data_IF_432359107336
#
_entry.id   IF_432359107336
#
_cell.length_a   1.000
_cell.length_b   1.000
_cell.length_c   1.000
_cell.angle_alpha   90.00
_cell.angle_beta   90.00
_cell.angle_gamma   90.00
#
_symmetry.space_group_name_H-M   'P 1'
#
loop_
_entity.id
_entity.type
_entity.pdbx_description
1 polymer ?
#
# COMPACT_ATOMS: atom_id res chain seq x y z
N UNK A 1 39.27 13.28 -5.71
CA UNK A 1 38.53 14.07 -6.54
C UNK A 1 37.19 14.82 -6.10
N UNK A 2 36.72 16.11 -5.68
CA UNK A 2 35.58 16.18 -5.51
C UNK A 2 34.56 16.24 -6.78
N UNK A 3 33.42 14.89 -6.42
CA UNK A 3 32.85 14.86 -7.53
C UNK A 3 31.71 16.06 -7.97
N UNK A 4 31.37 16.45 -9.26
CA UNK A 4 31.03 17.08 -9.37
C UNK A 4 29.46 16.92 -9.59
N UNK A 5 28.62 17.88 -8.77
CA UNK A 5 27.63 17.85 -8.40
C UNK A 5 26.81 18.15 -9.48
N UNK A 6 25.90 17.23 -9.88
CA UNK A 6 24.95 17.18 -11.10
C UNK A 6 24.09 18.85 -11.08
N UNK A 7 24.49 18.97 -12.12
CA UNK A 7 24.03 20.56 -12.87
C UNK A 7 22.87 20.59 -13.07
N UNK A 8 21.39 21.17 -12.04
CA UNK A 8 20.17 20.85 -12.07
C UNK A 8 20.06 21.93 -13.14
N UNK A 9 18.63 21.20 -13.92
CA UNK A 9 18.00 21.55 -15.06
C UNK A 9 16.56 20.76 -14.63
N UNK A 10 16.03 21.36 -13.63
CA UNK A 10 14.54 21.00 -13.14
C UNK A 10 13.67 21.24 -14.23
N UNK A 11 12.66 20.39 -14.88
CA UNK A 11 12.11 21.20 -16.18
C UNK A 11 11.13 22.26 -15.80
N UNK A 12 11.48 23.37 -16.45
CA UNK A 12 11.03 24.32 -16.45
C UNK A 12 9.43 24.58 -16.18
N UNK A 13 8.73 23.47 -16.16
CA UNK A 13 7.41 23.17 -16.01
C UNK A 13 7.11 22.89 -14.17
N UNK A 14 8.71 22.40 -13.71
CA UNK A 14 8.38 22.31 -12.21
C UNK A 14 8.76 23.68 -11.34
N UNK A 15 9.55 24.54 -12.26
CA UNK A 15 10.05 25.43 -11.54
C UNK A 15 8.94 26.72 -11.58
N UNK A 16 7.82 26.40 -12.88
CA UNK A 16 6.97 27.11 -12.74
C UNK A 16 5.91 27.01 -11.78
N UNK A 17 5.63 25.98 -11.55
CA UNK A 17 4.69 25.33 -10.31
C UNK A 17 5.52 25.77 -9.01
N UNK A 18 6.58 25.45 -8.32
CA UNK A 18 7.27 26.22 -7.53
C UNK A 18 6.60 27.45 -7.48
N UNK A 19 6.94 28.09 -8.79
CA UNK A 19 7.05 29.77 -8.22
C UNK A 19 5.66 30.41 -8.20
N UNK A 20 4.40 29.27 -8.50
CA UNK A 20 2.77 29.88 -8.81
C UNK A 20 3.01 29.55 -7.44
N UNK A 21 3.45 28.72 -6.74
CA UNK A 21 2.96 27.51 -5.33
C UNK A 21 3.89 28.29 -4.27
N UNK A 22 4.81 29.06 -4.51
CA UNK A 22 5.27 30.29 -3.49
C UNK A 22 4.96 31.03 -2.46
N UNK A 23 3.86 32.23 -3.08
CA UNK A 23 2.89 32.79 -2.51
C UNK A 23 2.21 31.76 -1.58
N UNK A 24 1.62 31.01 -2.18
CA UNK A 24 0.44 30.45 -1.55
C UNK A 24 0.32 29.67 0.25
N UNK A 25 -0.49 29.86 0.79
CA UNK A 25 -0.06 28.96 2.27
C UNK A 25 -0.54 27.46 1.94
N UNK A 26 0.05 26.53 3.20
CA UNK A 26 -0.38 25.06 2.91
C UNK A 26 -1.99 24.86 2.93
N UNK A 27 -2.69 25.39 3.59
CA UNK A 27 -3.73 25.66 3.54
C UNK A 27 -4.49 25.73 2.50
N UNK A 28 -4.03 26.65 1.71
CA UNK A 28 -4.68 27.15 0.25
C UNK A 28 -4.10 26.13 -1.11
N UNK A 29 -2.90 25.03 -0.81
CA UNK A 29 -2.70 24.43 -1.42
C UNK A 29 -3.78 22.92 -1.14
N UNK A 30 -3.78 23.22 0.53
CA UNK A 30 -4.70 21.75 0.85
C UNK A 30 -6.74 21.92 0.11
N UNK A 31 -6.76 22.94 -0.09
CA UNK A 31 -8.71 23.56 -0.34
C UNK A 31 -7.86 23.34 -1.87
N UNK A 32 -7.07 23.45 -2.81
CA UNK A 32 -6.84 23.38 -4.35
C UNK A 32 -6.54 21.86 -4.35
N UNK A 33 -6.13 20.92 -3.71
CA UNK A 33 -6.23 19.35 -3.71
C UNK A 33 -7.16 18.76 -3.40
N UNK A 34 -8.45 19.75 -2.62
CA UNK A 34 -10.06 18.93 -2.21
C UNK A 34 -10.70 18.73 -3.73
N UNK A 35 -10.26 20.03 -4.24
CA UNK A 35 -11.05 20.54 -5.45
C UNK A 35 -10.37 19.47 -6.68
N UNK A 36 -9.13 19.24 -6.74
CA UNK A 36 -8.47 18.64 -7.74
C UNK A 36 -8.62 17.10 -7.31
N UNK A 37 -8.38 16.78 -6.28
CA UNK A 37 -8.82 15.34 -5.53
C UNK A 37 -10.31 15.03 -5.62
N UNK A 38 -11.10 15.92 -5.43
CA UNK A 38 -12.92 15.61 -5.80
C UNK A 38 -12.93 15.20 -7.05
N UNK A 39 -12.37 16.02 -8.22
CA UNK A 39 -12.48 15.84 -9.77
C UNK A 39 -11.75 14.50 -9.91
N UNK A 40 -10.69 14.25 -9.67
CA UNK A 40 -9.86 13.03 -10.09
C UNK A 40 -10.57 11.81 -9.33
N UNK A 41 -11.52 11.98 -8.20
CA UNK A 41 -12.34 11.15 -7.98
C UNK A 41 -13.35 10.55 -8.47
N UNK A 42 -14.18 11.77 -8.92
CA UNK A 42 -15.25 11.74 -9.66
C UNK A 42 -14.88 11.18 -11.30
N UNK A 43 -14.02 11.43 -11.74
CA UNK A 43 -13.51 11.33 -13.51
C UNK A 43 -12.77 10.06 -13.45
N UNK A 44 -11.98 9.43 -12.21
CA UNK A 44 -11.18 8.44 -12.84
C UNK A 44 -12.05 7.12 -12.07
N UNK A 45 -12.53 6.44 -12.48
CA UNK A 45 -12.98 5.02 -12.43
C UNK A 45 -12.04 4.17 -11.99
N UNK A 46 -11.26 4.24 -12.40
CA UNK A 46 -9.85 2.99 -12.07
C UNK A 46 -9.26 3.36 -10.40
N UNK A 47 -9.23 4.81 -10.39
CA UNK A 47 -8.32 5.15 -8.79
C UNK A 47 -9.22 4.99 -7.98
N UNK A 48 -10.92 4.92 -8.44
CA UNK A 48 -11.57 5.13 -7.50
C UNK A 48 -12.17 3.58 -6.86
N UNK A 49 -11.81 2.28 -8.12
CA UNK A 49 -11.97 1.34 -8.12
C UNK A 49 -10.80 0.49 -7.34
N UNK A 50 -10.12 1.07 -7.32
CA UNK A 50 -8.39 0.59 -6.21
C UNK A 50 -8.81 0.89 -5.40
N UNK A 51 -8.95 1.99 -4.72
CA UNK A 51 -9.21 2.61 -3.70
C UNK A 51 -10.05 2.25 -2.52
N UNK A 52 -11.70 1.84 -3.10
CA UNK A 52 -12.95 1.25 -2.54
C UNK A 52 -12.07 -0.55 -2.21
N UNK A 53 -11.82 -0.79 -3.31
CA UNK A 53 -11.35 -2.00 -3.49
C UNK A 53 -10.68 -2.81 -1.80
N UNK A 54 -9.50 -1.50 -1.80
CA UNK A 54 -8.38 -1.67 -0.57
C UNK A 54 -9.49 -1.75 0.69
N UNK A 55 -10.12 -0.31 0.71
CA UNK A 55 -11.05 -0.29 1.76
C UNK A 55 -11.71 -1.57 2.05
N UNK A 56 -12.52 -1.82 1.10
CA UNK A 56 -13.30 -3.24 1.26
C UNK A 56 -12.78 -4.11 1.73
N UNK A 57 -11.29 -4.37 1.70
CA UNK A 57 -10.47 -5.25 1.86
C UNK A 57 -9.71 -5.10 3.51
N UNK A 58 -10.07 -4.09 3.78
CA UNK A 58 -9.52 -3.50 5.32
C UNK A 58 -10.63 -4.19 6.12
N UNK A 59 -10.95 -5.04 6.28
CA UNK A 59 -12.57 -5.46 7.06
C UNK A 59 -12.86 -5.11 8.14
N UNK A 60 -11.93 -5.29 9.11
CA UNK A 60 -11.77 -4.66 9.97
C UNK A 60 -11.95 -3.47 10.50
N UNK A 61 -11.85 -2.39 9.78
CA UNK A 61 -12.22 -0.91 9.43
C UNK A 61 -14.22 -0.86 9.70
N UNK A 62 -14.55 -2.21 9.39
CA UNK A 62 -16.26 -2.73 9.57
C UNK A 62 -16.92 -1.11 9.30
N UNK A 63 -16.13 -0.37 8.00
CA UNK A 63 -17.17 0.65 7.21
C UNK A 63 -18.14 0.59 6.57
N UNK A 64 -19.18 1.21 6.98
CA UNK A 64 -20.36 1.42 5.60
C UNK A 64 -19.53 1.84 4.52
N UNK A 65 -20.96 1.71 3.51
CA UNK A 65 -20.55 2.08 2.08
C UNK A 65 -20.31 3.73 2.01
N UNK A 66 -20.87 4.50 2.73
CA UNK A 66 -21.12 6.17 2.22
C UNK A 66 -20.04 6.40 3.37
N UNK A 67 -19.59 5.68 4.24
CA UNK A 67 -18.11 6.20 4.92
C UNK A 67 -16.98 5.67 4.04
N UNK A 68 -16.86 4.47 3.29
CA UNK A 68 -15.86 4.37 2.72
C UNK A 68 -15.68 4.65 1.63
N UNK A 69 -17.26 5.50 1.16
CA UNK A 69 -16.57 6.66 -0.43
C UNK A 69 -15.94 8.00 0.29
N UNK A 70 -16.47 8.42 1.63
CA UNK A 70 -16.32 9.77 2.03
C UNK A 70 -14.32 9.36 2.29
N UNK A 71 -13.98 7.96 2.80
CA UNK A 71 -12.73 8.24 3.34
C UNK A 71 -11.83 7.79 1.56
N UNK A 72 -12.25 7.24 0.66
CA UNK A 72 -11.93 6.94 -0.56
C UNK A 72 -12.13 8.30 -1.00
N UNK A 73 -12.16 9.36 -1.10
CA UNK A 73 -12.53 10.61 -1.64
C UNK A 73 -11.44 11.39 -0.69
N UNK A 74 -11.69 11.34 0.11
CA UNK A 74 -10.39 12.05 1.02
C UNK A 74 -9.21 11.84 0.87
N UNK A 75 -9.00 10.13 1.01
CA UNK A 75 -7.66 9.27 0.51
C UNK A 75 -7.35 9.91 -0.64
N UNK A 76 -7.68 10.11 -1.83
CA UNK A 76 -6.90 10.89 -3.28
C UNK A 76 -7.13 12.31 -2.66
N UNK A 77 -7.54 12.85 -2.49
CA UNK A 77 -7.57 14.62 -2.19
C UNK A 77 -5.95 14.81 -1.44
N UNK A 78 -5.69 13.59 -0.30
CA UNK A 78 -4.51 13.53 0.39
C UNK A 78 -3.52 13.25 -0.45
N UNK A 79 -3.36 12.41 -1.42
CA UNK A 79 -2.66 12.50 -2.27
C UNK A 79 -2.09 13.32 -3.06
N UNK A 80 -3.11 14.40 -3.58
CA UNK A 80 -2.98 15.85 -3.99
C UNK A 80 -2.03 16.30 -3.61
N UNK A 81 -3.02 16.36 -2.10
CA UNK A 81 -2.41 17.41 -0.87
C UNK A 81 -0.48 17.16 -0.84
N UNK A 82 -0.58 15.89 -0.91
CA UNK A 82 1.48 15.39 -0.47
C UNK A 82 1.88 15.80 -1.84
N UNK A 83 0.84 15.82 -2.89
CA UNK A 83 1.52 16.27 -4.09
C UNK A 83 2.04 17.68 -4.38
N UNK A 84 1.33 18.73 -4.15
CA UNK A 84 1.29 19.92 -3.79
C UNK A 84 1.93 20.33 -2.84
N UNK A 85 2.60 19.39 -1.52
CA UNK A 85 3.15 20.29 -0.41
C UNK A 85 4.62 19.49 -1.07
N UNK A 86 5.44 18.67 -2.02
CA UNK A 86 6.69 18.82 -2.75
C UNK A 86 6.82 20.23 -3.34
N UNK A 87 6.13 21.02 -4.00
CA UNK A 87 6.39 22.42 -4.38
C UNK A 87 6.63 23.26 -3.46
N UNK A 88 6.31 23.03 -2.08
CA UNK A 88 7.10 23.94 -0.53
C UNK A 88 7.73 23.33 -0.15
N UNK A 89 8.15 21.80 0.35
CA UNK A 89 9.01 21.15 0.57
C UNK A 89 10.64 21.07 0.07
N UNK A 90 10.82 21.90 -1.53
CA UNK A 90 12.34 22.03 -1.71
C UNK A 90 12.48 23.62 -1.45
N UNK A 91 11.90 24.86 -1.17
CA UNK A 91 12.08 25.77 -0.86
C UNK A 91 12.59 25.91 0.78
N UNK A 92 12.29 25.31 1.51
CA UNK A 92 12.46 24.92 2.73
C UNK A 92 14.05 25.86 2.91
N UNK A 93 14.67 26.64 3.60
CA UNK A 93 15.50 27.15 3.97
C UNK A 93 16.54 26.23 4.08
N UNK A 94 17.57 25.88 3.83
CA UNK A 94 18.70 25.10 4.04
C UNK A 94 18.98 24.69 5.73
N UNK A 95 18.89 25.93 6.40
CA UNK A 95 18.68 25.90 7.46
C UNK A 95 17.66 24.73 8.75
N UNK A 96 17.91 23.83 9.04
CA UNK A 96 17.06 22.88 9.57
C UNK A 96 16.14 23.52 10.43
N UNK A 97 16.75 24.87 11.40
CA UNK A 97 16.06 25.32 12.25
C UNK A 97 14.83 25.95 11.80
N UNK A 98 15.00 26.52 10.50
CA UNK A 98 13.75 27.43 10.20
C UNK A 98 12.43 26.45 9.65
N UNK A 99 12.59 25.05 9.13
CA UNK A 99 11.84 24.10 9.05
C UNK A 99 10.96 24.32 10.64
N UNK A 100 11.40 24.13 11.47
CA UNK A 100 10.57 23.88 13.23
C UNK A 100 10.74 24.69 13.70
N UNK A 101 11.45 25.97 13.19
CA UNK A 101 11.02 27.35 13.65
C UNK A 101 9.26 27.97 12.77
N UNK A 102 9.54 27.70 11.54
CA UNK A 102 8.46 28.05 10.97
C UNK A 102 7.21 27.16 11.38
N UNK A 103 7.02 26.25 12.19
CA UNK A 103 6.15 25.09 12.06
C UNK A 103 5.70 24.20 11.57
N UNK A 104 6.64 24.32 10.29
CA UNK A 104 6.18 23.17 8.82
C UNK A 104 5.91 21.99 9.33
N UNK A 105 6.92 21.72 10.41
CA UNK A 105 7.19 20.37 11.08
C UNK A 105 7.11 20.44 12.67
N UNK A 106 6.41 19.84 13.02
CA UNK A 106 6.36 19.95 15.01
C UNK A 106 7.13 18.38 15.25
N UNK A 107 7.63 18.13 16.19
CA UNK A 107 7.46 17.16 16.89
C UNK A 107 7.10 16.93 18.20
N UNK A 108 6.20 15.87 18.58
CA UNK A 108 5.44 15.42 19.43
C UNK A 108 6.27 14.04 20.07
N UNK A 109 6.47 14.37 21.23
CA UNK A 109 7.81 13.16 21.97
C UNK A 109 9.05 13.33 20.87
N UNK A 110 9.85 14.13 21.02
CA UNK A 110 11.02 14.37 20.66
C UNK A 110 12.23 13.51 21.13
N UNK A 111 11.85 13.44 22.69
CA UNK A 111 12.44 12.99 23.59
C UNK A 111 12.90 11.27 23.48
N UNK A 112 12.28 10.79 22.79
CA UNK A 112 12.19 9.13 22.25
C UNK A 112 13.24 8.96 21.71
N UNK A 113 13.70 9.93 20.60
CA UNK A 113 14.76 9.71 19.49
C UNK A 113 16.00 10.41 20.53
N UNK A 114 15.84 11.55 20.91
CA UNK A 114 17.18 12.42 21.72
C UNK A 114 17.50 11.13 22.42
N UNK A 115 16.99 10.64 23.83
CA UNK A 115 17.31 9.39 24.76
C UNK A 115 17.84 8.44 23.87
N UNK A 116 17.51 7.46 23.12
CA UNK A 116 17.72 7.09 22.12
C UNK A 116 19.45 7.09 21.49
N UNK A 117 19.29 8.14 21.05
CA UNK A 117 20.92 8.81 20.87
C UNK A 117 21.88 8.71 21.50
N UNK A 118 21.12 9.69 22.89
CA UNK A 118 22.06 9.80 23.99
C UNK A 118 22.44 8.28 24.74
N UNK A 119 21.87 7.15 24.65
CA UNK A 119 21.95 6.19 25.19
C UNK A 119 23.21 5.47 24.00
N UNK A 120 23.45 5.78 23.00
CA UNK A 120 24.30 5.71 21.87
C UNK A 120 23.84 4.65 21.11
N UNK A 121 22.57 4.57 21.03
CA UNK A 121 21.52 3.63 20.03
C UNK A 121 21.60 4.32 18.58
N UNK A 122 21.45 3.71 17.79
CA UNK A 122 21.01 3.88 16.21
C UNK A 122 19.78 3.78 16.12
N UNK A 123 18.57 4.50 15.75
CA UNK A 123 17.12 3.79 15.57
C UNK A 123 16.69 3.42 14.10
N UNK A 124 16.27 2.43 14.15
CA UNK A 124 15.33 2.10 12.70
C UNK A 124 14.59 2.92 12.69
N UNK A 125 13.78 3.95 11.62
CA UNK A 125 12.79 4.76 11.64
C UNK A 125 11.91 4.45 10.56
N UNK A 126 10.65 3.90 10.77
CA UNK A 126 9.49 3.53 10.12
C UNK A 126 8.39 4.51 9.80
N UNK A 127 7.64 4.39 9.13
CA UNK A 127 6.65 5.25 8.84
C UNK A 127 5.45 4.66 7.74
N UNK A 128 4.04 5.00 7.56
CA UNK A 128 3.30 4.66 6.62
C UNK A 128 2.97 5.96 5.60
N UNK A 129 2.57 5.34 4.51
CA UNK A 129 2.48 6.39 3.28
C UNK A 129 0.99 7.14 4.14
N UNK A 130 1.00 7.83 5.22
CA UNK A 130 0.02 8.58 5.71
C UNK A 130 0.49 9.91 5.82
N UNK A 131 -0.91 11.03 5.84
CA UNK A 131 -0.85 12.48 5.52
C UNK A 131 0.61 12.61 4.37
N UNK A 132 1.26 13.15 5.23
CA UNK A 132 2.54 13.75 4.09
C UNK A 132 3.44 13.36 4.84
N UNK A 133 4.17 11.83 4.68
CA UNK A 133 5.05 11.11 4.93
C UNK A 133 6.28 11.54 4.30
N UNK A 134 6.43 12.70 3.43
CA UNK A 134 7.83 13.19 3.08
C UNK A 134 8.30 14.16 4.30
N UNK A 135 7.62 14.61 5.27
CA UNK A 135 7.59 15.06 6.31
C UNK A 135 8.18 14.76 7.99
N UNK A 136 7.75 13.27 7.50
CA UNK A 136 8.52 12.22 8.92
C UNK A 136 10.14 12.03 8.36
N UNK A 137 10.20 11.90 6.85
CA UNK A 137 11.51 11.73 6.54
C UNK A 137 12.72 13.05 6.11
N UNK A 138 12.20 14.12 6.13
CA UNK A 138 12.74 15.18 6.44
C UNK A 138 13.06 15.84 7.63
N UNK A 139 11.96 15.24 8.58
CA UNK A 139 12.53 15.85 10.37
C UNK A 139 13.29 14.84 10.90
N UNK A 140 12.74 13.48 10.31
CA UNK A 140 14.51 12.56 10.91
C UNK A 140 15.69 13.08 10.46
N UNK A 141 15.91 13.50 9.21
CA UNK A 141 16.90 13.44 8.61
C UNK A 141 17.22 14.77 9.06
N UNK A 142 16.70 16.10 9.58
CA UNK A 142 16.86 17.45 10.13
C UNK A 142 17.64 17.21 11.61
N UNK A 143 17.35 16.16 12.23
CA UNK A 143 17.66 15.97 13.49
C UNK A 143 19.42 15.07 13.35
N UNK A 144 19.09 14.27 12.80
CA UNK A 144 20.32 13.34 12.55
C UNK A 144 20.88 12.59 10.90
N UNK A 145 21.47 12.87 10.58
CA UNK A 145 21.69 11.99 9.21
C UNK A 145 21.43 10.37 9.10
N UNK A 146 20.73 10.54 8.04
CA UNK A 146 20.46 8.99 7.76
C UNK A 146 20.14 8.45 6.27
N UNK A 147 19.37 7.09 6.06
CA UNK A 147 19.23 6.43 5.29
C UNK A 147 18.52 6.41 4.42
N UNK A 148 17.45 6.07 3.56
CA UNK A 148 15.78 5.87 3.75
C UNK A 148 15.57 4.77 2.35
N UNK A 149 15.14 3.99 2.66
CA UNK A 149 15.14 3.00 0.67
C UNK A 149 14.28 3.88 0.16
N UNK A 150 14.23 4.17 -1.17
CA UNK A 150 13.62 4.29 -2.33
C UNK A 150 13.59 4.36 -3.35
N UNK A 151 12.54 3.90 -3.89
CA UNK A 151 12.47 3.24 -5.80
C UNK A 151 12.77 4.85 -6.42
N UNK A 152 13.24 4.62 -7.44
CA UNK A 152 13.31 5.19 -8.19
C UNK A 152 12.18 5.53 -9.29
N UNK A 153 12.01 6.96 -9.87
CA UNK A 153 10.95 7.10 -10.15
C UNK A 153 11.34 7.66 -11.93
N UNK A 154 10.23 6.89 -13.20
CA UNK A 154 11.12 6.83 -14.19
C UNK A 154 10.88 8.06 -14.62
N UNK A 155 10.75 8.77 -14.20
CA UNK A 155 11.15 10.27 -14.93
C UNK A 155 11.55 11.29 -14.20
N UNK A 156 13.07 11.39 -14.96
CA UNK A 156 14.69 10.84 -14.69
C UNK A 156 14.27 12.94 -14.02
N UNK A 157 13.67 13.75 -14.35
CA UNK A 157 13.81 15.43 -13.62
C UNK A 157 13.03 15.23 -12.76
N UNK A 158 12.13 14.64 -12.40
CA UNK A 158 11.09 14.19 -11.20
C UNK A 158 11.73 13.48 -10.31
N UNK A 159 12.16 12.08 -10.72
CA UNK A 159 13.31 11.73 -9.83
C UNK A 159 14.40 12.42 -9.28
N UNK A 160 15.25 13.81 -10.08
CA UNK A 160 16.55 14.21 -9.28
C UNK A 160 15.60 15.16 -8.55
N UNK A 161 14.54 15.88 -8.98
CA UNK A 161 13.91 16.88 -7.97
C UNK A 161 13.28 16.33 -6.42
N UNK A 162 13.05 15.34 -6.59
CA UNK A 162 12.50 14.40 -5.36
C UNK A 162 14.13 14.28 -4.77
N UNK A 163 14.94 13.84 -5.17
CA UNK A 163 16.21 13.64 -4.54
C UNK A 163 17.01 14.56 -4.04
N UNK A 164 16.65 16.00 -4.70
CA UNK A 164 16.99 17.14 -4.08
C UNK A 164 16.58 17.63 -2.68
N UNK A 165 15.02 17.60 -2.68
CA UNK A 165 14.11 17.59 -1.52
C UNK A 165 14.43 16.80 -0.32
N UNK A 166 14.89 15.42 -0.66
CA UNK A 166 15.19 14.46 0.19
C UNK A 166 16.49 14.18 0.87
N UNK A 167 17.97 15.13 0.16
CA UNK A 167 18.71 14.78 0.59
C UNK A 167 19.29 16.19 0.98
N UNK A 168 18.46 17.11 1.45
CA UNK A 168 18.81 18.67 1.85
C UNK A 168 19.22 18.61 2.87
N UNK A 169 18.59 17.94 3.68
CA UNK A 169 18.98 17.49 5.34
C UNK A 169 20.09 16.60 5.58
N UNK A 170 20.98 16.18 4.63
CA UNK A 170 21.99 14.98 4.86
C UNK A 170 21.19 13.97 4.92
N UNK A 171 20.14 13.22 4.51
CA UNK A 171 19.48 12.26 4.13
C UNK A 171 19.91 11.39 2.90
N UNK A 172 19.98 10.21 3.12
CA UNK A 172 20.77 9.29 2.08
C UNK A 172 19.43 8.56 1.50
N UNK A 173 19.83 8.37 -0.31
CA UNK A 173 18.83 7.40 -0.86
C UNK A 173 19.63 5.95 -0.97
N UNK A 174 18.57 4.72 -0.65
CA UNK A 174 19.30 3.60 -1.45
C UNK A 174 18.57 2.78 -1.91
N UNK A 175 18.67 2.56 -3.66
CA UNK A 175 17.46 1.70 -3.86
C UNK A 175 17.26 0.13 -3.32
N UNK A 176 15.86 -0.40 -3.51
CA UNK A 176 15.66 -1.23 -2.56
C UNK A 176 16.51 -2.80 -3.19
N UNK A 177 17.18 -3.20 -3.94
CA UNK A 177 17.89 -4.47 -4.07
C UNK A 177 19.36 -3.96 -3.07
N UNK A 178 19.69 -2.70 -2.58
CA UNK A 178 20.57 -2.82 -1.84
C UNK A 178 20.56 -2.23 -0.46
N UNK A 179 19.06 -1.97 -0.14
CA UNK A 179 18.21 -1.68 1.11
C UNK A 179 18.81 -2.41 3.00
N UNK A 180 19.10 -3.80 3.08
CA UNK A 180 19.22 -4.48 3.66
C UNK A 180 20.61 -4.09 4.09
N UNK A 181 22.04 -4.39 3.47
CA UNK A 181 23.14 -3.84 3.64
C UNK A 181 23.35 -2.59 4.04
N UNK A 182 23.06 -1.78 3.01
CA UNK A 182 22.82 -0.40 3.37
C UNK A 182 22.17 0.17 5.01
N UNK A 183 21.12 -0.52 4.98
CA UNK A 183 20.50 0.07 6.44
C UNK A 183 21.27 -0.16 7.50
N UNK A 184 21.73 -1.81 7.85
CA UNK A 184 22.82 -2.52 8.57
C UNK A 184 24.08 -1.35 8.88
N UNK A 185 24.36 -0.91 7.40
CA UNK A 185 25.93 -0.15 7.51
C UNK A 185 25.53 1.32 7.98
N UNK A 186 25.23 1.46 7.67
CA UNK A 186 24.18 3.31 8.60
C UNK A 186 23.80 2.54 9.62
N UNK A 187 23.18 1.90 10.38
CA UNK A 187 22.89 1.64 11.59
C UNK A 187 24.18 1.25 12.52
N UNK A 188 25.40 1.23 11.80
CA UNK A 188 26.65 0.59 12.71
C UNK A 188 27.46 2.12 12.89
N UNK A 189 27.13 2.66 11.87
CA UNK A 189 27.73 3.80 11.72
C UNK A 189 27.09 5.09 12.62
N UNK A 190 26.37 4.78 13.44
CA UNK A 190 25.96 5.95 14.18
C UNK A 190 24.53 6.63 13.71
N UNK A 191 24.11 5.80 12.65
CA UNK A 191 23.01 6.96 12.10
C UNK A 191 21.84 6.16 11.54
N UNK A 192 20.37 6.89 11.50
CA UNK A 192 19.48 6.03 11.57
C UNK A 192 19.17 4.94 9.77
N UNK A 193 18.30 4.15 9.95
CA UNK A 193 17.81 3.39 8.77
C UNK A 193 16.73 4.02 8.26
N UNK A 194 15.61 4.21 7.49
CA UNK A 194 14.39 4.84 7.06
C UNK A 194 13.81 3.54 6.44
N UNK A 195 12.61 3.56 6.60
CA UNK A 195 11.37 2.54 5.68
C UNK A 195 10.33 3.21 5.56
N UNK A 196 9.05 3.14 4.79
CA UNK A 196 7.69 3.21 5.07
C UNK A 196 7.41 1.84 4.58
N UNK A 197 6.67 1.49 5.28
CA UNK A 197 6.45 -0.02 5.62
C UNK A 197 5.29 -0.99 4.82
N UNK A 198 4.61 0.11 4.59
CA UNK A 198 2.68 -0.01 3.78
C UNK A 198 2.46 -0.67 2.35
N UNK A 199 3.97 -0.59 1.77
CA UNK A 199 3.44 -1.08 0.29
C UNK A 199 3.32 -2.41 0.23
N UNK A 200 3.00 -3.42 -0.57
CA UNK A 200 2.32 -4.72 -0.77
C UNK A 200 4.37 -5.17 -1.45
N UNK A 201 4.42 -6.04 -0.88
CA UNK A 201 6.20 -6.93 -1.26
C UNK A 201 5.41 -8.39 -1.88
N UNK A 202 4.99 -8.61 -2.94
CA UNK A 202 4.37 -10.20 -2.99
C UNK A 202 5.64 -11.24 -3.15
N UNK A 203 6.54 -10.60 -3.62
CA UNK A 203 7.97 -11.47 -3.64
C UNK A 203 8.65 -10.94 -2.38
N UNK A 204 9.30 -12.12 -1.33
CA UNK A 204 10.27 -11.89 -0.38
C UNK A 204 9.66 -10.74 1.10
N UNK A 205 8.06 -10.61 1.02
CA UNK A 205 7.48 -10.26 1.33
C UNK A 205 6.89 -11.53 2.90
N UNK A 206 6.69 -10.83 3.91
CA UNK A 206 5.58 -11.63 5.11
C UNK A 206 4.73 -11.91 4.70
N UNK A 207 3.58 -12.81 4.64
CA UNK A 207 2.24 -12.44 4.65
C UNK A 207 1.43 -12.78 5.98
N UNK A 208 1.33 -11.47 6.36
CA UNK A 208 0.67 -10.89 7.62
C UNK A 208 -0.77 -10.36 7.61
N UNK A 209 -1.15 -10.28 8.64
CA UNK A 209 -2.67 -10.09 8.61
C UNK A 209 -2.19 -7.75 8.48
N UNK A 210 -3.67 -7.14 7.94
CA UNK A 210 -3.50 -6.22 7.37
C UNK A 210 -4.83 -5.78 7.84
N UNK A 211 -5.64 -5.07 9.25
CA UNK A 211 -6.96 -5.23 8.78
C UNK A 211 -7.88 -5.98 8.45
N UNK A 212 -7.54 -7.23 9.23
CA UNK A 212 -8.10 -8.84 9.16
C UNK A 212 -7.92 -9.64 7.38
N UNK A 213 -7.04 -8.66 6.44
CA UNK A 213 -6.86 -9.12 5.19
C UNK A 213 -4.98 -9.74 4.98
N UNK A 214 -4.91 -10.78 4.30
CA UNK A 214 -3.59 -11.13 4.43
C UNK A 214 -2.69 -10.01 3.18
N UNK A 215 -1.46 -9.51 3.82
CA UNK A 215 -0.79 -8.39 3.15
C UNK A 215 0.44 -8.67 3.31
N UNK A 216 1.61 -8.87 2.22
CA UNK A 216 2.65 -8.94 1.90
C UNK A 216 3.42 -7.93 2.81
N UNK A 217 4.44 -8.04 3.54
CA UNK A 217 4.91 -6.82 4.14
C UNK A 217 6.14 -6.99 4.25
N UNK A 218 6.97 -6.18 4.07
CA UNK A 218 8.59 -6.23 4.31
C UNK A 218 9.36 -6.32 5.69
N UNK A 219 10.28 -7.57 5.66
CA UNK A 219 10.58 -7.89 6.71
C UNK A 219 12.03 -6.94 6.99
N UNK A 220 12.48 -5.77 6.26
CA UNK A 220 13.84 -4.92 6.63
C UNK A 220 13.88 -4.43 7.75
N UNK A 221 12.87 -3.75 8.44
CA UNK A 221 13.20 -2.79 9.62
C UNK A 221 13.22 -4.24 10.82
N UNK A 222 12.52 -5.31 10.66
CA UNK A 222 12.90 -6.53 11.59
C UNK A 222 14.12 -7.17 11.43
N UNK A 223 14.68 -6.96 10.63
CA UNK A 223 16.07 -7.55 9.61
C UNK A 223 16.97 -6.28 10.37
N UNK A 224 17.24 -5.09 9.83
CA UNK A 224 17.77 -4.18 10.35
C UNK A 224 17.90 -4.00 11.91
N UNK A 225 17.07 -4.08 12.89
CA UNK A 225 16.70 -4.16 14.31
C UNK A 225 17.81 -5.56 14.97
N UNK A 226 17.39 -6.53 14.28
CA UNK A 226 18.18 -7.95 14.70
C UNK A 226 19.41 -7.84 14.73
N UNK A 227 20.02 -7.57 13.41
CA UNK A 227 21.30 -7.21 13.24
C UNK A 227 22.34 -6.10 13.65
N UNK A 228 21.65 -5.30 14.45
CA UNK A 228 22.29 -4.23 14.57
C UNK A 228 21.90 -3.88 16.55
N UNK A 229 21.23 -4.99 16.96
CA UNK A 229 20.52 -4.41 18.03
C UNK A 229 19.82 -3.20 17.98
N UNK A 230 19.02 -2.94 17.21
CA UNK A 230 18.89 -1.49 16.34
C UNK A 230 16.92 -1.36 17.60
N UNK A 231 17.30 -0.13 18.33
CA UNK A 231 15.44 -0.16 18.23
C UNK A 231 14.77 0.18 17.38
N UNK A 232 13.16 -0.10 16.89
CA UNK A 232 12.46 0.31 15.89
C UNK A 232 11.60 1.20 16.60
N UNK A 233 11.63 2.67 15.94
CA UNK A 233 10.56 3.78 16.41
C UNK A 233 9.77 3.99 15.12
N UNK A 234 8.66 3.73 15.25
CA UNK A 234 7.35 4.60 14.69
C UNK A 234 7.20 5.83 14.20
N UNK A 235 7.13 6.37 12.94
CA UNK A 235 6.82 7.93 13.50
C UNK A 235 5.31 7.55 12.33
N UNK A 236 4.49 8.49 12.83
CA UNK A 236 3.38 8.92 12.34
C UNK A 236 3.07 10.65 12.26
N UNK A 237 2.96 10.84 11.30
CA UNK A 237 2.64 12.60 10.24
C UNK A 237 1.03 12.35 10.45
N UNK A 238 0.98 13.82 10.79
CA UNK A 238 -0.74 14.19 10.58
C UNK A 238 -0.42 15.94 10.27
N UNK A 239 -1.43 15.91 9.42
CA UNK A 239 -1.53 17.50 8.87
C UNK A 239 -2.57 18.44 10.12
N UNK A 240 -1.32 19.67 9.92
CA UNK A 240 -1.88 20.50 11.35
C UNK A 240 -2.30 21.97 10.10
N UNK A 241 -2.96 22.85 10.79
CA UNK A 241 -3.22 24.34 10.15
C UNK A 241 -2.00 24.88 9.22
N UNK A 242 -0.81 24.90 10.18
CA UNK A 242 0.79 25.57 9.37
C UNK A 242 1.57 24.37 8.99
N UNK A 243 1.57 23.64 9.11
CA UNK A 243 2.04 21.91 8.68
C UNK A 243 1.84 20.67 9.23
N UNK A 244 2.79 20.46 9.25
CA UNK A 244 2.96 18.92 10.04
C UNK A 244 3.28 18.60 11.44
N UNK A 245 2.63 17.82 12.19
CA UNK A 245 2.84 17.43 13.17
C UNK A 245 3.20 15.53 13.09
N UNK A 246 4.54 15.20 13.61
CA UNK A 246 5.25 14.09 13.55
C UNK A 246 5.16 13.63 15.28
N UNK A 247 4.69 12.53 15.13
CA UNK A 247 4.67 11.83 16.57
C UNK A 247 5.59 10.72 16.50
N UNK A 248 6.52 10.46 17.49
CA UNK A 248 7.07 9.33 17.53
C UNK A 248 6.37 7.98 18.80
N UNK A 249 6.15 7.21 18.20
CA UNK A 249 5.83 5.96 19.16
C UNK A 249 7.14 5.80 19.86
N UNK A 250 6.61 4.87 21.33
CA UNK A 250 7.42 4.07 22.04
C UNK A 250 8.49 3.16 21.10
N UNK A 251 9.64 3.03 21.53
CA UNK A 251 10.72 2.30 20.37
C UNK A 251 10.15 1.10 20.73
N UNK A 252 10.64 0.04 19.86
CA UNK A 252 10.16 -1.70 19.88
C UNK A 252 10.95 -1.85 19.30
N UNK A 253 11.56 -3.04 21.14
CA UNK A 253 13.36 -3.24 20.59
C UNK A 253 12.74 -5.07 20.04
N UNK A 254 13.98 -5.38 19.51
CA UNK A 254 14.54 -6.81 19.19
C UNK A 254 14.68 -7.80 20.26
N UNK A 255 13.68 -8.40 20.19
CA UNK A 255 14.26 -9.38 21.22
C UNK A 255 15.29 -10.96 20.83
N UNK A 256 16.27 -10.92 20.89
CA UNK A 256 17.67 -11.86 20.48
C UNK A 256 17.09 -13.15 21.45
N UNK A 257 16.58 -13.33 22.35
CA UNK A 257 15.75 -14.75 23.07
C UNK A 257 15.20 -15.48 22.61
N UNK A 258 14.55 -14.62 21.36
CA UNK A 258 13.54 -15.31 20.30
C UNK A 258 14.28 -16.02 19.37
N UNK A 259 13.55 -17.05 18.47
CA UNK A 259 13.85 -17.65 17.45
C UNK A 259 14.00 -16.75 15.96
N UNK A 260 15.06 -16.69 15.65
CA UNK A 260 15.24 -15.83 14.71
C UNK A 260 13.99 -14.97 13.58
N UNK A 261 13.53 -16.13 13.06
CA UNK A 261 12.27 -16.05 12.25
C UNK A 261 11.22 -15.17 12.73
N UNK A 262 11.05 -16.48 14.09
CA UNK A 262 9.68 -15.63 14.78
C UNK A 262 9.60 -14.37 15.42
N UNK A 263 10.80 -13.78 15.42
CA UNK A 263 11.24 -12.85 16.08
C UNK A 263 11.14 -11.45 15.00
N UNK A 264 11.03 -12.07 13.87
CA UNK A 264 10.95 -11.04 12.48
C UNK A 264 9.81 -10.63 12.29
N UNK A 265 8.95 -11.86 12.61
CA UNK A 265 7.33 -12.14 12.53
C UNK A 265 7.11 -11.04 13.73
N UNK A 266 7.50 -11.60 14.59
CA UNK A 266 6.50 -10.90 15.73
C UNK A 266 6.60 -9.15 15.64
N UNK A 267 7.95 -8.77 15.36
CA UNK A 267 8.61 -7.37 15.12
C UNK A 267 7.72 -6.54 14.07
N UNK A 268 7.59 -7.35 12.54
CA UNK A 268 7.15 -7.24 11.40
C UNK A 268 5.43 -6.68 11.54
N UNK A 269 4.67 -7.50 12.65
CA UNK A 269 3.15 -7.98 12.74
C UNK A 269 3.15 -6.95 13.93
N UNK A 270 3.90 -6.83 14.79
CA UNK A 270 3.74 -5.48 15.82
C UNK A 270 3.69 -4.27 15.13
N UNK A 271 4.66 -3.23 14.05
CA UNK A 271 4.56 -2.65 13.24
C UNK A 271 3.36 -2.40 12.33
N UNK A 272 2.79 -3.63 11.85
CA UNK A 272 1.27 -3.61 11.28
C UNK A 272 0.28 -3.04 11.97
N UNK A 273 0.04 -3.67 13.06
CA UNK A 273 -0.78 -3.39 14.25
C UNK A 273 -0.76 -1.41 14.37
N UNK A 274 0.54 -1.28 14.80
CA UNK A 274 1.01 -0.03 15.37
C UNK A 274 -0.10 1.30 13.89
N UNK A 275 0.55 0.63 12.88
CA UNK A 275 0.10 1.64 11.44
C UNK A 275 -1.64 1.08 11.03
N UNK A 276 -1.55 0.25 11.56
CA UNK A 276 -3.46 0.15 11.76
C UNK A 276 -3.85 1.04 12.70
N UNK A 277 -3.56 1.26 13.61
CA UNK A 277 -3.76 2.21 14.86
C UNK A 277 -4.02 3.34 14.94
N UNK A 278 -2.95 4.11 13.49
CA UNK A 278 -2.63 5.38 12.81
C UNK A 278 -3.59 5.65 12.16
N UNK A 279 -4.14 4.82 11.01
CA UNK A 279 -4.89 4.55 9.84
C UNK A 279 -6.43 4.81 10.49
N UNK A 280 -6.84 3.97 11.21
CA UNK A 280 -7.94 3.81 12.42
C UNK A 280 -8.27 5.32 12.60
N UNK A 281 -7.36 6.04 12.93
CA UNK A 281 -7.70 7.70 13.74
C UNK A 281 -8.04 8.71 12.68
N UNK A 282 -7.28 8.36 11.28
CA UNK A 282 -7.72 9.23 10.42
C UNK A 282 -7.47 8.79 8.61
N UNK A 283 -8.13 7.44 8.78
CA UNK A 283 -8.33 6.74 7.57
C UNK A 283 -8.29 7.01 6.00
N UNK A 284 -8.75 8.38 6.03
CA UNK A 284 -8.75 9.34 4.48
C UNK A 284 -7.41 9.85 4.42
N UNK A 285 -6.64 9.72 4.95
CA UNK A 285 -4.79 10.49 5.24
C UNK A 285 -4.48 9.55 4.76
N UNK A 286 -4.38 7.68 4.43
CA UNK A 286 -3.36 6.65 4.21
C UNK A 286 -3.97 6.68 3.00
N UNK A 287 -2.86 6.76 2.04
CA UNK A 287 -2.53 6.56 0.77
C UNK A 287 -3.26 4.69 0.10
N UNK A 288 -4.58 4.91 0.28
CA UNK A 288 -5.22 3.25 -0.09
C UNK A 288 -5.06 3.80 -1.57
N UNK A 289 -4.87 4.53 -2.51
CA UNK A 289 -4.29 4.13 -3.76
C UNK A 289 -3.47 2.87 -4.27
N UNK A 290 -2.73 2.47 -3.69
CA UNK A 290 -1.60 1.46 -3.15
C UNK A 290 -1.99 0.05 -3.54
N UNK A 291 -1.49 -0.64 -4.44
CA UNK A 291 -2.59 -2.07 -4.32
C UNK A 291 -1.72 -2.87 -2.59
N UNK A 292 -2.23 -2.41 -1.81
CA UNK A 292 -1.95 -2.52 0.02
C UNK A 292 -2.00 -4.32 -0.31
N UNK A 293 -2.97 -4.68 -0.91
CA UNK A 293 -3.45 -6.69 -0.69
C UNK A 293 -2.88 -7.28 -1.87
N UNK A 294 -2.08 -6.61 -2.81
CA UNK A 294 -1.64 -7.42 -3.98
C UNK A 294 -0.79 -8.80 -3.69
N UNK A 295 -1.31 -9.37 -4.20
CA UNK A 295 -1.01 -11.26 -3.90
C UNK A 295 -0.23 -11.55 -5.32
N UNK A 296 0.96 -12.18 -5.22
CA UNK A 296 1.28 -12.83 -6.19
C UNK A 296 0.67 -13.61 -7.40
N UNK A 297 0.58 -12.73 -8.47
CA UNK A 297 0.10 -13.07 -9.71
C UNK A 297 0.85 -13.83 -10.75
N UNK A 298 0.76 -14.94 -11.46
CA UNK A 298 1.36 -15.22 -12.80
C UNK A 298 1.79 -14.19 -13.84
N UNK A 299 3.31 -14.01 -14.24
CA UNK A 299 3.47 -13.11 -15.15
C UNK A 299 3.29 -13.15 -16.57
N UNK A 300 2.65 -14.82 -16.88
CA UNK A 300 2.14 -15.28 -18.07
C UNK A 300 0.59 -14.66 -18.13
N UNK A 301 -0.24 -14.47 -17.49
CA UNK A 301 -1.24 -13.76 -17.03
C UNK A 301 -1.57 -13.00 -18.26
N UNK A 302 -2.62 -12.45 -19.08
CA UNK A 302 -2.52 -11.37 -20.17
C UNK A 302 -2.79 -10.43 -18.93
N UNK A 303 -2.67 -8.99 -19.11
CA UNK A 303 -2.82 -7.65 -18.41
C UNK A 303 -4.38 -7.58 -18.02
N UNK A 304 -4.91 -7.70 -18.37
CA UNK A 304 -6.31 -7.70 -18.05
C UNK A 304 -6.44 -8.59 -16.64
N UNK A 305 -6.21 -9.94 -16.22
CA UNK A 305 -6.71 -10.47 -15.70
C UNK A 305 -5.60 -10.63 -14.11
N UNK A 306 -4.55 -9.93 -14.37
CA UNK A 306 -3.49 -10.22 -13.59
C UNK A 306 -4.28 -9.06 -12.55
N UNK A 307 -5.41 -9.98 -11.70
CA UNK A 307 -5.86 -9.98 -10.41
C UNK A 307 -5.86 -10.84 -9.63
N UNK A 308 -5.93 -10.57 -7.80
CA UNK A 308 -6.03 -11.65 -7.34
C UNK A 308 -6.88 -11.11 -5.88
N UNK A 309 -7.79 -10.80 -6.49
CA UNK A 309 -8.89 -10.61 -5.95
C UNK A 309 -10.23 -11.35 -6.89
N UNK A 310 -10.68 -12.60 -6.19
CA UNK A 310 -11.54 -13.11 -7.09
C UNK A 310 -12.86 -13.34 -6.88
N UNK A 311 -13.98 -13.13 -7.59
CA UNK A 311 -15.42 -13.35 -7.36
C UNK A 311 -15.55 -14.97 -8.06
N UNK A 312 -15.58 -16.22 -7.94
CA UNK A 312 -16.14 -17.39 -8.77
C UNK A 312 -17.93 -17.28 -7.96
N UNK A 313 -18.52 -17.37 -9.22
CA UNK A 313 -19.95 -17.80 -8.79
C UNK A 313 -20.04 -18.87 -9.35
N UNK A 314 -20.97 -20.01 -8.58
CA UNK A 314 -21.31 -21.16 -9.35
C UNK A 314 -22.37 -21.22 -10.08
N UNK A 315 -22.67 -22.62 -11.34
CA UNK A 315 -24.48 -22.77 -11.77
C UNK A 315 -24.91 -22.71 -10.77
N UNK A 316 -26.69 -22.67 -11.09
CA UNK A 316 -27.40 -22.60 -9.95
C UNK A 316 -27.95 -24.19 -9.96
N UNK A 317 -27.84 -24.60 -11.28
CA UNK A 317 -27.84 -26.36 -11.38
C UNK A 317 -27.13 -27.16 -10.37
N UNK A 318 -27.80 -27.75 -9.14
CA UNK A 318 -26.33 -28.63 -8.21
C UNK A 318 -25.38 -29.44 -9.07
N UNK A 319 -25.81 -30.06 -10.50
CA UNK A 319 -24.73 -31.35 -11.02
C UNK A 319 -24.16 -30.64 -11.57
N UNK A 320 -24.24 -29.00 -12.10
CA UNK A 320 -22.83 -28.74 -12.58
C UNK A 320 -22.47 -28.12 -11.67
N UNK A 321 -23.03 -27.31 -10.59
CA UNK A 321 -21.74 -26.72 -9.47
C UNK A 321 -20.98 -28.11 -9.04
N UNK A 322 -21.70 -29.06 -8.98
CA UNK A 322 -20.84 -30.12 -8.21
C UNK A 322 -19.71 -30.21 -9.26
N UNK A 323 -20.13 -30.31 -10.00
CA UNK A 323 -18.87 -31.14 -11.35
C UNK A 323 -17.78 -29.63 -11.49
N UNK A 324 -18.03 -28.67 -10.91
CA UNK A 324 -16.93 -27.34 -11.30
C UNK A 324 -16.50 -27.40 -9.83
N UNK A 325 -16.95 -27.74 -8.96
CA UNK A 325 -16.30 -28.10 -7.43
C UNK A 325 -15.19 -28.85 -7.85
N UNK A 326 -15.71 -30.50 -8.57
CA UNK A 326 -14.53 -30.86 -8.91
C UNK A 326 -13.13 -30.48 -9.48
N UNK A 327 -13.84 -29.18 -10.26
CA UNK A 327 -11.99 -28.96 -10.93
C UNK A 327 -11.59 -27.87 -10.15
N UNK A 328 -12.30 -27.04 -9.57
CA UNK A 328 -11.56 -25.75 -8.64
C UNK A 328 -9.82 -25.71 -8.13
N UNK A 329 -9.60 -26.99 -8.16
CA UNK A 329 -7.78 -27.00 -7.99
C UNK A 329 -6.92 -26.36 -9.62
N UNK A 330 -7.68 -26.54 -10.56
CA UNK A 330 -7.05 -25.73 -11.96
C UNK A 330 -6.78 -24.16 -11.50
N UNK A 331 -7.85 -23.50 -10.59
CA UNK A 331 -7.35 -22.23 -9.85
C UNK A 331 -6.03 -22.19 -9.73
N UNK A 332 -5.33 -23.27 -8.39
CA UNK A 332 -3.88 -22.85 -8.25
C UNK A 332 -2.94 -23.07 -9.46
N UNK A 333 -2.78 -23.20 -10.33
CA UNK A 333 -2.29 -23.21 -11.50
C UNK A 333 -1.98 -21.76 -11.86
N UNK A 334 -3.26 -20.60 -11.79
CA UNK A 334 -3.33 -19.44 -12.08
C UNK A 334 -3.47 -18.14 -10.93
N UNK A 335 -3.72 -18.96 -9.85
CA UNK A 335 -3.73 -17.87 -8.82
C UNK A 335 -3.86 -18.70 -7.75
N UNK A 336 -2.20 -18.90 -7.50
CA UNK A 336 -2.24 -19.79 -5.79
C UNK A 336 -2.45 -19.05 -4.98
N UNK A 337 -2.32 -17.60 -4.51
CA UNK A 337 -2.14 -17.34 -3.71
C UNK A 337 -3.67 -15.98 -3.29
N UNK A 338 -4.18 -16.15 -4.34
CA UNK A 338 -5.86 -15.54 -4.65
C UNK A 338 -6.59 -14.77 -3.31
N UNK A 339 -7.36 -13.96 -2.85
CA UNK A 339 -8.25 -13.69 -2.51
C UNK A 339 -9.79 -14.26 -3.01
N UNK A 340 -9.88 -15.30 -2.73
CA UNK A 340 -11.22 -15.84 -3.63
C UNK A 340 -12.65 -15.77 -2.89
N UNK A 341 -13.29 -15.33 -2.97
CA UNK A 341 -14.91 -15.67 -3.33
C UNK A 341 -15.80 -16.63 -3.56
N UNK A 342 -16.15 -17.72 -3.36
CA UNK A 342 -17.18 -18.51 -4.06
C UNK A 342 -18.11 -18.30 -3.54
N UNK A 343 -19.36 -17.99 -4.47
CA UNK A 343 -20.86 -18.19 -4.32
C UNK A 343 -21.32 -19.47 -5.04
N UNK A 344 -21.85 -20.11 -3.87
CA UNK A 344 -21.92 -21.22 -3.98
C UNK A 344 -23.18 -21.58 -4.18
N UNK A 345 -24.31 -22.66 -4.79
CA UNK A 345 -25.99 -22.81 -4.63
C UNK A 345 -26.15 -23.19 -3.25
N UNK A 346 -27.15 -23.37 -2.51
CA UNK A 346 -26.94 -23.90 -1.38
C UNK A 346 -27.21 -25.38 -1.36
N UNK A 347 -28.10 -25.35 -2.48
CA UNK A 347 -28.18 -27.11 -3.09
C UNK A 347 -26.53 -28.18 -3.31
N UNK A 348 -26.00 -27.24 -3.67
CA UNK A 348 -24.63 -27.76 -4.26
C UNK A 348 -23.82 -28.43 -2.90
N UNK A 349 -22.63 -29.59 -3.20
CA UNK A 349 -21.93 -30.13 -2.20
C UNK A 349 -20.61 -29.08 -1.27
N UNK A 350 -21.15 -29.01 -0.03
CA UNK A 350 -20.39 -28.00 0.58
C UNK A 350 -19.19 -27.57 0.41
N UNK A 351 -18.22 -28.72 0.34
CA UNK A 351 -17.23 -29.16 0.15
C UNK A 351 -15.90 -28.54 -1.34
N UNK A 352 -15.28 -27.56 -0.54
CA UNK A 352 -14.48 -26.86 -1.68
C UNK A 352 -12.85 -27.55 -1.75
N UNK A 353 -12.85 -28.39 -2.73
CA UNK A 353 -11.60 -29.32 -3.25
C UNK A 353 -10.29 -29.17 -3.60
N UNK A 354 -9.39 -29.60 -3.41
CA UNK A 354 -8.15 -28.96 -4.10
C UNK A 354 -7.93 -27.48 -4.08
N UNK A 355 -8.41 -26.70 -3.32
CA UNK A 355 -7.52 -25.47 -3.31
C UNK A 355 -6.24 -25.03 -2.30
N UNK A 356 -5.57 -24.37 -3.24
CA UNK A 356 -4.11 -23.76 -2.36
C UNK A 356 -3.98 -23.71 -0.78
N UNK A 357 -3.43 -24.16 0.04
CA UNK A 357 -3.51 -23.79 1.52
C UNK A 357 -2.60 -22.48 1.31
N UNK A 358 -2.56 -21.96 0.66
CA UNK A 358 -1.89 -20.60 0.30
C UNK A 358 -2.97 -19.58 -0.20
N UNK A 359 -4.28 -20.10 -0.73
CA UNK A 359 -5.33 -19.24 -0.91
C UNK A 359 -6.64 -18.55 -0.18
N UNK A 360 -6.57 -17.68 0.17
CA UNK A 360 -7.66 -17.10 1.39
C UNK A 360 -9.20 -17.21 0.31
N UNK A 361 -9.45 -18.16 1.19
CA UNK A 361 -11.07 -18.73 0.33
C UNK A 361 -12.00 -18.35 1.51
N UNK A 362 -13.11 -17.39 0.72
CA UNK A 362 -14.18 -17.42 1.57
C UNK A 362 -15.34 -17.55 1.05
N UNK A 363 -16.28 -18.99 1.24
CA UNK A 363 -17.85 -19.60 0.37
C UNK A 363 -18.79 -19.23 1.13
N UNK A 364 -19.34 -18.34 0.38
CA UNK A 364 -21.08 -17.42 0.52
C UNK A 364 -22.06 -18.36 -0.23
N UNK A 365 -23.11 -19.05 0.38
CA UNK A 365 -24.10 -19.52 0.05
C UNK A 365 -25.38 -19.02 -0.58
N UNK A 366 -25.98 -19.24 -1.77
CA UNK A 366 -27.02 -18.00 -2.30
C UNK A 366 -28.25 -19.14 -2.76
N UNK A 367 -29.47 -18.42 -2.73
CA UNK A 367 -30.67 -19.55 -3.30
C UNK A 367 -30.95 -19.15 -4.65
N UNK A 368 -31.18 -17.40 -5.06
CA UNK A 368 -30.95 -16.47 -5.63
C UNK A 368 -30.10 -16.09 -6.71
N UNK A 369 -30.19 -15.93 -7.86
CA UNK A 369 -28.65 -15.45 -8.11
C UNK A 369 -28.66 -13.84 -7.57
N UNK A 370 -29.88 -13.18 -7.05
CA UNK A 370 -29.82 -11.95 -6.21
C UNK A 370 -29.02 -12.00 -5.11
N UNK A 371 -29.31 -13.14 -4.23
CA UNK A 371 -28.08 -13.08 -3.24
C UNK A 371 -26.63 -12.85 -3.57
N UNK A 372 -26.41 -13.02 -4.43
CA UNK A 372 -24.54 -13.16 -5.08
C UNK A 372 -24.34 -11.22 -5.19
N UNK A 373 -25.31 -10.47 -5.64
CA UNK A 373 -25.49 -9.34 -5.72
C UNK A 373 -25.06 -8.47 -4.88
N UNK A 374 -24.08 -8.49 -3.90
CA UNK A 374 -23.76 -7.57 -3.25
C UNK A 374 -23.10 -6.68 -3.39
N UNK A 375 -22.93 -5.22 -2.73
CA UNK A 375 -22.42 -4.31 -2.78
C UNK A 375 -21.51 -4.10 -1.92
N UNK A 376 -19.89 -5.02 -2.46
CA UNK A 376 -18.79 -4.88 -1.81
C UNK A 376 -18.13 -4.72 -3.37
N UNK A 377 -17.21 -3.77 -3.20
CA UNK A 377 -15.96 -2.87 -3.91
C UNK A 377 -14.78 -4.01 -4.16
N UNK A 378 -14.84 -5.13 -3.41
CA UNK A 378 -13.74 -6.15 -3.17
C UNK A 378 -13.28 -6.66 -4.72
N UNK A 379 -14.20 -6.73 -5.29
CA UNK A 379 -14.49 -7.98 -6.09
C UNK A 379 -14.03 -7.29 -7.68
N UNK A 380 -12.35 -7.51 -8.05
CA UNK A 380 -11.70 -7.15 -9.35
C UNK A 380 -11.46 -7.98 -10.67
N UNK A 381 -11.71 -9.21 -10.15
CA UNK A 381 -11.80 -10.21 -11.71
C UNK A 381 -12.86 -10.85 -10.85
N UNK A 382 -13.80 -11.36 -12.28
CA UNK A 382 -14.93 -12.05 -11.77
C UNK A 382 -14.89 -13.46 -12.93
N UNK A 383 -15.02 -14.45 -12.13
CA UNK A 383 -15.18 -15.45 -12.87
C UNK A 383 -16.93 -16.11 -12.72
N UNK A 384 -17.94 -15.93 -13.91
CA UNK A 384 -18.87 -16.09 -13.76
C UNK A 384 -19.72 -17.24 -14.62
N UNK A 385 -20.18 -18.36 -13.65
CA UNK A 385 -20.53 -19.24 -14.46
C UNK A 385 -22.43 -19.43 -14.56
N UNK A 386 -23.15 -17.83 -14.16
CA UNK A 386 -24.25 -17.94 -13.93
C UNK A 386 -25.02 -18.09 -15.44
N UNK A 387 -26.47 -18.19 -15.22
CA UNK A 387 -26.98 -18.12 -16.94
C UNK A 387 -27.55 -16.28 -17.14
N UNK A 388 -27.39 -15.85 -17.98
CA UNK A 388 -27.43 -14.26 -18.57
C UNK A 388 -26.21 -13.58 -18.36
N UNK A 389 -26.31 -12.61 -18.21
CA UNK A 389 -25.31 -11.39 -17.73
C UNK A 389 -25.52 -10.10 -16.83
N UNK A 390 -26.29 -10.83 -15.27
CA UNK A 390 -26.77 -9.97 -14.37
C UNK A 390 -25.77 -9.65 -13.73
N UNK A 391 -24.87 -11.02 -13.20
CA UNK A 391 -23.95 -10.60 -12.18
C UNK A 391 -22.59 -9.92 -13.11
N UNK A 392 -22.23 -10.21 -14.02
CA UNK A 392 -21.22 -9.62 -14.75
C UNK A 392 -21.57 -8.03 -15.26
N UNK A 393 -23.00 -7.52 -15.27
CA UNK A 393 -22.84 -5.94 -15.80
C UNK A 393 -23.46 -5.31 -14.50
N UNK A 394 -23.39 -6.46 -13.02
CA UNK A 394 -23.51 -5.74 -11.84
C UNK A 394 -22.03 -4.80 -11.45
N UNK A 395 -21.38 -6.06 -11.20
CA UNK A 395 -20.07 -5.64 -10.93
C UNK A 395 -18.99 -5.28 -11.92
N UNK A 396 -19.06 -5.12 -13.61
CA UNK A 396 -18.93 -3.97 -14.14
C UNK A 396 -19.32 -2.64 -13.81
N UNK A 397 -20.01 -2.44 -13.49
CA UNK A 397 -21.06 -0.88 -13.03
C UNK A 397 -20.59 -0.43 -11.95
N UNK A 398 -19.92 -1.62 -10.75
CA UNK A 398 -18.93 -1.48 -9.71
C UNK A 398 -18.03 -1.28 -9.92
N UNK A 399 -16.60 -1.09 -11.64
CA UNK A 399 -15.70 -1.17 -11.36
C UNK A 399 -14.49 -2.39 -11.38
N UNK A 400 -15.73 -3.37 -11.53
CA UNK A 400 -14.54 -4.45 -11.56
C UNK A 400 -14.10 -4.76 -12.79
N UNK A 401 -12.58 -4.66 -12.98
CA UNK A 401 -11.85 -4.65 -14.29
C UNK A 401 -12.42 -5.35 -14.96
N UNK A 402 -12.61 -6.74 -14.66
CA UNK A 402 -12.70 -7.73 -15.88
C UNK A 402 -13.73 -9.00 -15.19
N UNK A 403 -14.67 -9.05 -16.34
CA UNK A 403 -15.23 -10.41 -15.91
C UNK A 403 -15.47 -11.65 -17.32
N UNK A 404 -15.89 -12.72 -16.60
CA UNK A 404 -15.17 -13.62 -17.45
C UNK A 404 -16.74 -15.17 -17.25
N UNK A 405 -17.33 -14.87 -18.18
CA UNK A 405 -18.16 -16.03 -18.38
C UNK A 405 -17.36 -17.52 -18.98
N UNK A 406 -18.23 -18.13 -17.74
CA UNK A 406 -17.46 -19.58 -18.49
C UNK A 406 -18.54 -20.70 -18.30
N UNK A 407 -18.23 -21.97 -19.30
CA UNK A 407 -19.21 -22.86 -19.32
C UNK A 407 -18.99 -24.05 -18.34
N UNK A 408 -20.31 -24.87 -18.19
CA UNK A 408 -19.76 -25.48 -17.22
C UNK A 408 -19.81 -27.12 -17.57
N UNK A 409 -19.34 -26.86 -19.35
CA UNK A 409 -19.53 -28.01 -20.60
C UNK A 409 -18.51 -28.05 -21.06
N UNK A 410 -17.42 -26.95 -20.38
CA UNK A 410 -15.91 -27.19 -20.86
C UNK A 410 -15.39 -27.33 -19.44
N UNK A 411 -13.92 -27.96 -19.56
CA UNK A 411 -12.72 -27.87 -18.59
C UNK A 411 -12.37 -26.46 -17.96
N UNK A 412 -12.48 -26.47 -16.80
CA UNK A 412 -11.84 -25.34 -16.25
C UNK A 412 -10.76 -24.99 -16.42
N UNK A 413 -9.50 -25.62 -16.49
CA UNK A 413 -8.80 -25.76 -17.10
C UNK A 413 -8.48 -25.23 -17.97
N UNK A 414 -9.10 -25.55 -19.14
CA UNK A 414 -8.75 -25.12 -20.57
C UNK A 414 -9.41 -23.79 -20.72
N UNK A 415 -10.70 -23.50 -20.00
CA UNK A 415 -11.47 -22.23 -20.21
C UNK A 415 -10.39 -21.35 -19.49
N UNK A 416 -9.26 -21.31 -18.71
CA UNK A 416 -8.91 -20.27 -18.17
C UNK A 416 -7.62 -19.97 -18.65
N UNK A 417 -6.67 -21.78 -19.80
CA UNK A 417 -5.75 -21.30 -20.32
C UNK A 417 -5.78 -20.64 -21.83
N UNK A 418 -7.21 -20.83 -22.38
CA UNK A 418 -7.52 -20.17 -23.96
C UNK A 418 -7.78 -18.47 -23.46
N UNK A 419 -8.54 -17.99 -22.25
CA UNK A 419 -9.07 -16.75 -21.87
C UNK A 419 -7.97 -16.08 -21.23
N UNK A 420 -7.16 -16.19 -20.21
CA UNK A 420 -6.47 -15.99 -19.54
C UNK A 420 -5.02 -15.36 -19.31
N UNK A 421 -4.25 -16.66 -19.98
CA UNK A 421 -3.21 -16.71 -20.58
C UNK A 421 -2.94 -15.46 -22.19
N UNK A 422 -1.21 -15.39 -21.92
CA UNK A 422 -0.80 -15.24 -23.02
C UNK A 422 -0.46 -16.09 -24.31
N UNK A 423 -1.17 -15.53 -25.49
CA UNK A 423 -0.75 -16.56 -26.79
C UNK A 423 0.03 -15.80 -26.98
N UNK A 424 1.27 -16.40 -27.18
CA UNK A 424 2.40 -16.34 -27.97
C UNK A 424 2.27 -16.89 -29.65
N UNK A 425 2.18 -15.95 -30.28
CA UNK A 425 1.99 -16.14 -31.51
C UNK A 425 3.08 -16.31 -32.07
#
# INVERSE_FOLDING_TARGET
MPGKQPSYRAPWLIRILECIAAPLSLATLYKLATVVGTLGFMLSARQRKRILSNLSLAGDLNLDRRTQRQIARKSLINLYAVTFDYLKLRNLDRDSNRIVSNNIVSINNPEVIDQLIADGHSPVIVTGHLANWEATFLGASSQQPGIVISQRFFVEPVADWIHAIRTQFGGELTPPQHAVRAGIRALRQGRFAGLAIDQALPEGGLPLTFFGTRAYTTPTPALWALRTNSPIVMVMARRSATGYRLRYHAPIWPDTSNPHNDEIQRLTQQLQRQLEADIRRMPGDYLWLHNRYQQHTHQHLQQAYRHDVLMLVLPESKQAADRVIAELSALNRFYPRALLTIYMPSAASKKTVGLSTDMQVTVKHYDTLSDTLEDDWRYQLIFDYSQGSTVSRYYRRRGAFASIKLSPSIPLEQQLADQVLIHHS
#
